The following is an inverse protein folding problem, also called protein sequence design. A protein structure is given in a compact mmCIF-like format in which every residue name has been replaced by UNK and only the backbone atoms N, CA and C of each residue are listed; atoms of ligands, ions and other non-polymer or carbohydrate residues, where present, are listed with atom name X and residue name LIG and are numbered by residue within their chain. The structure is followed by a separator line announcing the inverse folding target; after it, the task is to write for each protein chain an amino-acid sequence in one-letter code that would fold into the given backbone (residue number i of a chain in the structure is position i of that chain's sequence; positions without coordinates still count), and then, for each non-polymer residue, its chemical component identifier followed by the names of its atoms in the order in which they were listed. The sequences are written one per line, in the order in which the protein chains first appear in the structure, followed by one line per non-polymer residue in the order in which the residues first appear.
data_IF_480462652429
#
_entry.id   IF_480462652429
#
_cell.length_a   1.000
_cell.length_b   1.000
_cell.length_c   1.000
_cell.angle_alpha   90.00
_cell.angle_beta   90.00
_cell.angle_gamma   90.00
#
_symmetry.space_group_name_H-M   'P 1'
#
loop_
_entity.id
_entity.type
_entity.pdbx_description
1 polymer ?
#
# COMPACT_ATOMS: atom_id res chain seq x y z
N UNK A 1 12.54 27.94 -38.01
CA UNK A 1 12.05 28.19 -36.86
C UNK A 1 11.07 27.44 -37.10
N UNK A 2 10.35 26.67 -37.60
CA UNK A 2 9.50 25.89 -37.54
C UNK A 2 9.39 24.17 -37.17
N UNK A 3 10.53 23.75 -37.15
CA UNK A 3 11.08 22.51 -37.00
C UNK A 3 10.92 22.03 -34.95
N UNK A 4 10.85 23.59 -34.32
CA UNK A 4 11.00 23.30 -33.01
C UNK A 4 9.15 22.89 -32.06
N UNK A 5 8.60 23.55 -32.94
CA UNK A 5 7.24 22.71 -32.60
C UNK A 5 6.67 22.18 -32.88
N UNK A 6 7.19 21.06 -33.76
CA UNK A 6 7.01 19.66 -33.79
C UNK A 6 7.20 18.33 -33.34
N UNK A 7 8.93 18.89 -32.86
CA UNK A 7 9.65 18.31 -31.37
C UNK A 7 8.74 18.16 -30.44
N UNK A 8 8.22 19.64 -30.23
CA UNK A 8 7.69 19.81 -28.94
C UNK A 8 6.15 19.12 -28.38
N UNK A 9 5.53 19.22 -29.74
CA UNK A 9 4.27 18.18 -30.02
C UNK A 9 4.27 16.76 -29.72
N UNK A 10 5.41 16.43 -30.74
CA UNK A 10 6.02 14.79 -30.71
C UNK A 10 5.81 14.70 -28.78
N UNK A 11 6.86 15.23 -28.23
CA UNK A 11 6.92 15.03 -26.53
C UNK A 11 6.06 15.16 -26.01
N UNK A 12 4.94 16.01 -25.97
CA UNK A 12 3.82 15.99 -25.32
C UNK A 12 2.83 15.10 -26.04
N UNK A 13 2.67 14.59 -27.00
CA UNK A 13 1.90 13.28 -27.70
C UNK A 13 2.74 11.98 -27.17
N UNK A 14 3.80 12.01 -27.12
CA UNK A 14 4.46 10.92 -26.19
C UNK A 14 4.42 10.86 -24.60
N UNK A 15 4.29 11.72 -23.66
CA UNK A 15 4.27 11.91 -22.81
C UNK A 15 2.40 11.23 -22.07
N UNK A 16 1.75 11.71 -22.94
CA UNK A 16 0.33 11.37 -22.40
C UNK A 16 -0.01 10.18 -22.77
N UNK A 17 0.95 9.06 -23.52
CA UNK A 17 1.03 7.33 -23.59
C UNK A 17 1.62 6.55 -22.87
N UNK A 18 2.37 7.55 -22.27
CA UNK A 18 3.76 6.93 -21.35
C UNK A 18 3.30 7.23 -19.91
N UNK A 19 1.66 8.12 -19.36
CA UNK A 19 1.15 7.81 -17.95
C UNK A 19 0.91 6.32 -17.87
N UNK A 20 1.20 5.60 -16.72
CA UNK A 20 1.09 4.19 -16.24
C UNK A 20 -0.48 4.28 -15.85
N UNK A 21 -0.90 3.49 -16.10
CA UNK A 21 -2.36 3.36 -16.10
C UNK A 21 -2.53 2.68 -14.86
N UNK A 22 -2.04 3.41 -13.44
CA UNK A 22 -1.81 3.02 -12.56
C UNK A 22 -3.41 1.96 -12.22
N UNK A 23 -3.64 0.76 -11.46
CA UNK A 23 -4.73 -0.13 -11.22
C UNK A 23 -5.57 1.27 -10.42
N UNK A 24 -6.87 1.43 -10.18
CA UNK A 24 -7.49 2.18 -9.08
C UNK A 24 -6.86 1.21 -7.88
N UNK A 25 -6.14 1.68 -7.17
CA UNK A 25 -5.93 1.11 -5.35
C UNK A 25 -6.89 1.64 -4.32
N UNK A 26 -8.17 2.58 -4.85
CA UNK A 26 -9.25 2.76 -3.87
C UNK A 26 -10.39 1.98 -4.35
N UNK A 27 -10.15 0.77 -4.96
CA UNK A 27 -10.80 -0.22 -5.05
C UNK A 27 -10.51 -0.79 -3.17
N UNK A 28 -11.23 -0.31 -2.16
CA UNK A 28 -11.62 -0.65 -0.90
C UNK A 28 -11.36 -2.41 -0.94
N UNK A 29 -10.91 -2.65 0.19
CA UNK A 29 -10.53 -3.55 0.62
C UNK A 29 -12.20 -4.34 0.82
N UNK A 30 -11.74 -5.50 0.44
CA UNK A 30 -13.55 -6.27 0.80
C UNK A 30 -13.08 -6.81 2.50
N UNK A 31 -12.46 -6.66 3.28
CA UNK A 31 -12.32 -6.84 4.76
C UNK A 31 -12.59 -5.32 5.47
N UNK A 32 -12.88 -4.23 4.66
CA UNK A 32 -13.30 -3.07 5.46
C UNK A 32 -14.94 -3.14 5.64
N UNK A 33 -15.46 -4.12 4.65
CA UNK A 33 -17.14 -4.25 5.20
C UNK A 33 -17.28 -4.74 6.58
N UNK A 34 -16.45 -5.33 7.22
CA UNK A 34 -16.86 -6.25 8.57
C UNK A 34 -16.93 -4.79 9.89
N UNK A 35 -17.27 -4.31 9.42
CA UNK A 35 -17.63 -2.96 10.62
C UNK A 35 -19.14 -2.56 10.79
N UNK A 36 -19.96 -3.30 9.57
CA UNK A 36 -21.17 -3.13 9.39
C UNK A 36 -22.37 -3.76 9.90
N UNK A 37 -21.75 -5.02 9.24
CA UNK A 37 -22.56 -6.73 9.46
C UNK A 37 -23.20 -7.00 11.34
N UNK A 38 -22.48 -6.19 12.16
CA UNK A 38 -22.89 -7.03 13.51
C UNK A 38 -24.55 -6.81 14.12
N UNK A 39 -25.01 -6.67 13.22
CA UNK A 39 -26.50 -6.91 13.48
C UNK A 39 -27.25 -7.90 12.87
N UNK A 40 -26.58 -9.04 12.58
CA UNK A 40 -27.85 -10.22 12.84
C UNK A 40 -27.38 -11.43 13.13
N UNK A 41 -27.18 -12.08 14.78
CA UNK A 41 -27.90 -13.38 15.08
C UNK A 41 -26.80 -15.17 14.26
N UNK A 42 -25.77 -14.59 13.46
CA UNK A 42 -25.00 -15.54 13.49
C UNK A 42 -23.97 -16.35 14.45
N UNK A 43 -23.88 -17.30 14.72
CA UNK A 43 -22.77 -17.86 15.85
C UNK A 43 -21.15 -17.51 15.01
N UNK A 44 -20.71 -16.31 15.38
CA UNK A 44 -19.75 -16.43 15.45
C UNK A 44 -18.61 -17.81 15.70
N UNK A 45 -18.25 -18.52 14.68
CA UNK A 45 -16.98 -18.89 14.92
C UNK A 45 -15.76 -18.18 15.25
N UNK A 46 -15.16 -18.90 16.31
CA UNK A 46 -13.93 -17.36 17.09
C UNK A 46 -12.70 -18.08 15.41
N UNK A 47 -12.80 -17.28 14.74
CA UNK A 47 -11.71 -17.23 14.34
C UNK A 47 -10.77 -17.12 15.71
N UNK A 48 -9.61 -18.16 15.90
CA UNK A 48 -8.48 -18.14 16.81
C UNK A 48 -7.60 -16.79 16.21
N UNK A 49 -7.32 -16.13 16.47
CA UNK A 49 -6.31 -14.85 16.60
C UNK A 49 -5.50 -15.72 17.41
N UNK A 50 -4.64 -16.71 16.71
CA UNK A 50 -3.73 -17.11 17.54
C UNK A 50 -2.72 -16.38 17.73
N UNK A 51 -2.51 -15.77 19.18
CA UNK A 51 -1.50 -15.30 20.01
C UNK A 51 -0.34 -15.95 20.04
N UNK A 52 0.22 -15.96 19.11
CA UNK A 52 1.82 -16.52 19.11
C UNK A 52 2.34 -15.01 19.16
N UNK A 53 3.49 -14.69 19.41
CA UNK A 53 4.42 -14.23 18.84
C UNK A 53 4.84 -14.01 17.88
N UNK A 54 4.38 -13.27 17.24
CA UNK A 54 4.59 -13.09 15.59
C UNK A 54 5.91 -12.35 15.15
N UNK A 55 7.09 -13.31 14.68
CA UNK A 55 8.46 -12.21 14.85
C UNK A 55 8.25 -10.99 14.01
N UNK A 56 8.67 -9.75 14.49
CA UNK A 56 8.57 -8.62 14.07
C UNK A 56 9.79 -8.09 12.79
N UNK A 57 10.29 -9.56 12.30
CA UNK A 57 10.93 -9.70 10.90
C UNK A 57 9.92 -10.42 9.59
N UNK A 58 9.53 -9.87 8.51
CA UNK A 58 8.73 -10.57 7.96
C UNK A 58 9.50 -12.18 7.76
N UNK A 59 8.70 -12.71 6.86
CA UNK A 59 9.17 -13.87 6.20
C UNK A 59 10.31 -13.50 4.68
N UNK A 60 10.52 -14.54 3.88
CA UNK A 60 11.37 -14.22 2.91
C UNK A 60 10.41 -14.34 1.77
N UNK A 61 9.01 -14.35 2.18
CA UNK A 61 8.22 -14.89 0.72
C UNK A 61 7.09 -13.22 1.14
N UNK A 62 6.92 -12.73 2.07
CA UNK A 62 6.51 -11.70 2.39
C UNK A 62 7.51 -10.25 1.85
N UNK A 63 8.69 -11.12 2.08
CA UNK A 63 9.56 -9.86 1.71
C UNK A 63 9.98 -9.58 -0.33
N UNK A 64 10.17 -11.12 -0.55
CA UNK A 64 10.15 -11.02 -2.09
C UNK A 64 8.44 -10.39 -2.82
N UNK A 65 7.67 -10.72 -2.00
CA UNK A 65 6.16 -9.91 -2.20
C UNK A 65 6.25 -8.36 -2.68
N UNK A 66 7.03 -7.67 -1.23
CA UNK A 66 6.87 -6.18 -0.81
C UNK A 66 8.49 -5.30 -2.30
N UNK A 67 8.97 -6.34 -2.79
CA UNK A 67 10.18 -6.00 -3.36
C UNK A 67 9.14 -6.04 -5.24
N UNK A 68 8.60 -6.17 -5.09
CA UNK A 68 7.52 -6.92 -6.56
C UNK A 68 6.38 -6.02 -6.62
N UNK A 69 6.44 -5.41 -5.80
CA UNK A 69 4.78 -4.07 -5.89
C UNK A 69 5.66 -3.16 -6.60
N UNK A 70 4.48 -1.91 -7.26
CA UNK A 70 4.58 -1.26 -8.01
C UNK A 70 4.31 0.17 -6.88
N UNK A 71 5.40 1.51 -6.85
CA UNK A 71 5.11 2.09 -6.02
C UNK A 71 5.77 3.63 -6.60
N UNK A 72 5.69 4.80 -6.36
CA UNK A 72 6.23 6.11 -6.94
C UNK A 72 7.39 5.91 -5.81
N UNK A 73 8.66 6.84 -6.24
CA UNK A 73 9.36 7.33 -5.62
C UNK A 73 9.25 8.40 -4.43
N UNK A 74 7.89 9.16 -4.62
CA UNK A 74 7.64 10.25 -3.68
C UNK A 74 7.26 10.27 -2.25
N UNK A 75 8.63 10.40 -2.18
CA UNK A 75 8.39 10.88 -0.07
C UNK A 75 7.12 11.52 0.51
N UNK A 76 6.08 10.54 1.31
CA UNK A 76 4.87 10.91 2.00
C UNK A 76 5.16 9.41 3.21
N UNK A 77 5.92 9.97 4.19
CA UNK A 77 6.16 8.59 5.04
C UNK A 77 4.13 8.42 5.91
N UNK A 78 4.35 6.79 5.99
CA UNK A 78 3.30 6.30 6.88
C UNK A 78 4.36 5.91 8.01
N UNK A 79 3.81 6.24 9.51
CA UNK A 79 4.21 5.19 10.46
C UNK A 79 3.40 3.60 10.60
N UNK A 80 3.92 2.78 10.38
CA UNK A 80 3.43 1.36 10.87
C UNK A 80 2.96 1.47 12.30
N UNK A 81 1.81 0.59 12.72
CA UNK A 81 1.90 -0.45 13.99
C UNK A 81 3.55 -1.03 14.60
N UNK A 82 3.87 -1.27 13.51
CA UNK A 82 5.79 -2.09 14.27
C UNK A 82 6.42 -1.62 13.87
N UNK A 83 6.13 0.34 14.15
CA UNK A 83 7.20 1.14 14.38
C UNK A 83 8.28 1.62 13.20
N UNK A 84 8.10 0.82 12.30
CA UNK A 84 8.40 1.02 10.99
C UNK A 84 7.90 2.50 9.96
N UNK A 85 8.81 2.95 9.58
CA UNK A 85 8.69 4.22 8.56
C UNK A 85 8.24 3.60 6.62
N UNK A 86 7.01 3.28 6.88
CA UNK A 86 6.94 3.23 5.01
C UNK A 86 7.13 4.38 3.87
N UNK A 87 7.56 4.39 3.13
CA UNK A 87 8.45 5.72 2.56
C UNK A 87 7.35 6.25 2.20
N UNK A 88 5.88 5.93 1.72
CA UNK A 88 4.90 6.09 1.19
C UNK A 88 3.53 5.61 1.21
N UNK A 89 2.26 5.45 0.88
CA UNK A 89 1.09 4.90 1.07
C UNK A 89 1.33 3.69 0.41
N UNK A 90 1.95 3.55 -1.00
CA UNK A 90 2.36 2.56 -2.31
C UNK A 90 2.79 1.58 -0.94
N UNK A 91 3.90 1.84 -0.23
CA UNK A 91 5.13 0.75 0.03
C UNK A 91 4.26 0.30 1.18
N UNK A 92 3.36 1.27 2.29
CA UNK A 92 2.42 0.81 3.54
C UNK A 92 1.52 -0.40 2.71
N UNK A 93 0.44 -0.11 1.59
CA UNK A 93 -0.61 -1.10 1.15
C UNK A 93 0.03 -2.04 0.63
N UNK A 94 1.14 -2.02 -0.13
CA UNK A 94 1.92 -2.91 -0.85
C UNK A 94 2.34 -4.46 0.41
N UNK A 95 2.86 -4.05 2.11
CA UNK A 95 2.80 -4.76 3.04
C UNK A 95 1.90 -5.79 3.70
N UNK A 96 0.78 -4.41 3.94
CA UNK A 96 -0.37 -5.14 4.04
C UNK A 96 -0.81 -6.04 3.36
N UNK A 97 -0.72 -5.98 1.98
CA UNK A 97 -1.12 -7.45 0.93
C UNK A 97 -0.44 -7.95 0.32
N UNK A 98 0.81 -7.96 0.98
CA UNK A 98 1.59 -9.31 0.91
C UNK A 98 1.82 -10.01 2.36
N UNK A 99 0.72 -9.44 3.22
CA UNK A 99 0.41 -10.42 4.42
C UNK A 99 1.31 -9.76 5.62
N UNK A 100 1.60 -8.56 5.50
CA UNK A 100 2.45 -7.98 7.01
C UNK A 100 1.26 -7.55 7.58
N UNK A 101 1.46 -8.14 8.94
CA UNK A 101 -0.03 -7.89 9.60
C UNK A 101 1.06 -6.07 10.72
N UNK A 102 0.45 -5.44 9.50
CA UNK A 102 0.65 -3.96 10.06
C UNK A 102 -0.81 -2.72 10.09
N UNK A 103 -1.16 -1.95 10.88
CA UNK A 103 -2.15 -1.02 11.07
C UNK A 103 -1.00 0.40 10.44
N UNK A 104 -1.58 1.76 9.69
CA UNK A 104 -1.25 2.54 10.19
C UNK A 104 -1.45 3.60 11.38
N UNK A 105 -0.52 3.78 12.15
CA UNK A 105 -0.51 4.68 13.46
C UNK A 105 -1.17 6.35 12.99
N UNK A 106 -0.08 6.93 11.89
CA UNK A 106 -0.62 8.17 12.15
C UNK A 106 0.10 8.75 10.57
N UNK A 107 0.09 9.52 9.61
CA UNK A 107 0.38 9.82 8.99
C UNK A 107 2.00 10.18 8.99
N UNK A 108 3.55 10.53 8.48
CA UNK A 108 4.40 10.88 9.01
C UNK A 108 5.30 9.66 9.06
N UNK A 109 6.59 10.12 9.46
CA UNK A 109 7.86 9.12 10.21
C UNK A 109 7.16 8.49 11.67
N UNK A 110 7.44 7.50 12.38
CA UNK A 110 6.99 7.20 13.79
C UNK A 110 8.18 7.99 14.26
N UNK A 111 7.67 8.49 15.62
CA UNK A 111 8.36 9.10 16.92
C UNK A 111 9.56 7.85 17.14
N UNK A 112 10.79 9.13 17.15
CA UNK A 112 12.06 7.89 17.88
C UNK A 112 12.08 8.98 19.10
N UNK A 113 11.74 7.95 20.16
CA UNK A 113 11.71 8.42 21.77
C UNK A 113 12.68 7.63 22.15
#
# INVERSE_FOLDING_TARGET
METSHLFALFLLLAGVNAYPQFPDWNARNPDDQLLNTFISGQPIRPTSSTTTPQPTTASPRVLACIQSCPATSEYNPICGSDNVNYYNAGRFDCAVRCGQNVRRLHLGICSTT
#
